data_IF_272954275463
#
_entry.id   IF_272954275463
#
_cell.length_a   1.000
_cell.length_b   1.000
_cell.length_c   1.000
_cell.angle_alpha   90.00
_cell.angle_beta   90.00
_cell.angle_gamma   90.00
#
_symmetry.space_group_name_H-M   'P 1'
#
loop_
_entity.id
_entity.type
_entity.pdbx_description
1 polymer ?
#
# COMPACT_ATOMS: atom_id res chain seq x y z
N UNK A 1 -8.50 -1.60 6.91
CA UNK A 1 -8.61 -2.80 7.35
C UNK A 1 -8.30 -3.48 7.12
N UNK A 2 -7.09 -4.11 8.08
CA UNK A 2 -6.12 -4.77 7.29
C UNK A 2 -6.73 -6.57 8.28
N UNK A 3 -6.86 -7.68 7.22
CA UNK A 3 -7.18 -8.94 8.07
C UNK A 3 -5.87 -9.63 7.53
N UNK A 4 -5.71 -10.09 8.95
CA UNK A 4 -4.17 -11.21 9.16
C UNK A 4 -4.79 -12.68 9.15
N UNK A 5 -3.95 -13.37 8.41
CA UNK A 5 -4.02 -14.90 8.55
C UNK A 5 -2.46 -15.52 9.28
N UNK A 6 -2.67 -16.55 9.44
CA UNK A 6 -1.43 -17.52 10.07
C UNK A 6 -0.42 -17.79 9.00
N UNK A 7 0.75 -17.17 9.03
CA UNK A 7 1.52 -17.30 7.84
C UNK A 7 2.27 -18.64 7.77
N UNK A 8 1.45 -19.23 7.48
CA UNK A 8 1.93 -21.14 7.45
C UNK A 8 1.67 -21.26 5.79
N UNK A 9 3.14 -21.70 5.07
CA UNK A 9 2.76 -21.82 4.05
C UNK A 9 2.35 -23.67 3.79
N UNK A 10 1.32 -23.64 2.31
CA UNK A 10 0.91 -25.10 1.79
C UNK A 10 2.10 -25.96 2.41
N UNK A 11 3.36 -25.61 1.93
CA UNK A 11 4.34 -26.89 2.46
C UNK A 11 4.61 -27.02 4.30
N UNK A 12 4.79 -26.07 4.42
CA UNK A 12 5.21 -26.63 5.92
C UNK A 12 3.65 -27.33 6.52
N UNK A 13 2.38 -26.37 6.18
CA UNK A 13 1.08 -27.31 6.35
C UNK A 13 1.84 -28.85 6.35
N UNK A 14 1.46 -29.29 5.47
CA UNK A 14 1.90 -30.32 4.76
C UNK A 14 2.51 -31.48 5.33
N UNK A 15 3.80 -30.79 5.61
CA UNK A 15 5.13 -31.41 6.46
C UNK A 15 4.77 -31.80 8.16
N UNK A 16 3.71 -30.65 8.60
CA UNK A 16 3.22 -30.35 10.32
C UNK A 16 2.33 -31.98 10.71
N UNK A 17 1.08 -31.92 8.56
CA UNK A 17 0.14 -32.75 9.00
C UNK A 17 1.26 -33.99 8.86
N UNK A 18 2.08 -34.59 8.10
CA UNK A 18 2.54 -35.31 7.93
C UNK A 18 3.62 -35.95 8.93
N UNK A 19 3.72 -35.15 10.02
CA UNK A 19 4.54 -35.32 11.17
C UNK A 19 3.60 -35.66 12.45
N UNK A 20 2.52 -34.77 12.84
CA UNK A 20 1.44 -35.60 13.28
C UNK A 20 0.95 -36.69 13.00
N UNK A 21 0.63 -37.51 11.73
CA UNK A 21 -0.11 -38.32 11.06
C UNK A 21 1.23 -39.71 11.55
N UNK A 22 1.94 -39.19 11.80
CA UNK A 22 2.59 -40.49 12.35
C UNK A 22 3.16 -40.56 14.17
N UNK A 23 2.39 -39.74 14.54
CA UNK A 23 2.20 -39.64 16.31
C UNK A 23 1.09 -40.24 16.59
N UNK A 24 -0.16 -40.11 15.75
CA UNK A 24 -1.52 -40.51 15.60
C UNK A 24 -2.37 -40.44 14.41
N UNK A 25 -2.96 -41.59 14.08
CA UNK A 25 -3.92 -41.58 12.77
C UNK A 25 -4.72 -40.88 12.17
N UNK A 26 -5.13 -40.38 13.06
CA UNK A 26 -6.72 -39.09 12.70
C UNK A 26 -5.91 -37.49 13.57
N UNK A 27 -4.67 -36.97 13.14
CA UNK A 27 -4.33 -35.86 14.23
C UNK A 27 -5.70 -34.71 13.89
N UNK A 28 -5.71 -33.69 14.67
CA UNK A 28 -6.02 -32.17 13.95
C UNK A 28 -5.15 -31.46 14.27
N UNK A 29 -5.27 -30.26 13.45
CA UNK A 29 -4.51 -29.15 13.18
C UNK A 29 -5.13 -27.93 13.50
N UNK A 30 -5.56 -27.47 14.60
CA UNK A 30 -6.13 -26.34 14.76
C UNK A 30 -5.25 -25.22 15.05
N UNK A 31 -5.73 -24.44 14.37
CA UNK A 31 -4.97 -23.11 14.32
C UNK A 31 -5.54 -22.04 14.58
N UNK A 32 -4.78 -20.99 15.04
CA UNK A 32 -5.26 -20.26 16.65
C UNK A 32 -6.20 -19.03 16.37
N UNK A 33 -6.82 -19.06 14.76
CA UNK A 33 -8.08 -18.63 14.38
C UNK A 33 -8.93 -19.34 13.90
N UNK A 34 -9.19 -20.16 14.22
CA UNK A 34 -9.50 -21.60 14.18
C UNK A 34 -10.30 -22.15 15.75
N UNK A 35 -9.69 -21.55 17.09
CA UNK A 35 -10.19 -21.99 18.32
C UNK A 35 -10.51 -20.85 18.55
N UNK A 36 -11.22 -21.20 19.90
CA UNK A 36 -12.02 -19.91 20.41
C UNK A 36 -11.45 -19.38 21.49
N UNK A 37 -10.67 -18.42 21.13
CA UNK A 37 -9.43 -17.99 21.77
C UNK A 37 -9.83 -16.62 22.35
N UNK A 38 -9.48 -15.73 23.61
CA UNK A 38 -9.25 -14.52 23.38
C UNK A 38 -7.97 -14.09 23.31
N UNK A 39 -8.07 -13.03 22.86
CA UNK A 39 -6.54 -12.05 22.32
C UNK A 39 -6.67 -11.21 22.98
N UNK A 40 -5.35 -10.96 24.09
CA UNK A 40 -4.73 -9.47 24.13
C UNK A 40 -3.51 -9.01 23.61
N UNK A 41 -3.46 -7.71 23.67
CA UNK A 41 -2.11 -7.22 23.20
C UNK A 41 -1.41 -6.55 24.13
N UNK A 42 -0.49 -6.84 23.64
CA UNK A 42 0.82 -6.11 24.67
C UNK A 42 2.13 -5.38 24.18
N UNK A 43 2.98 -4.71 24.70
CA UNK A 43 4.20 -4.01 24.21
C UNK A 43 4.36 -3.64 22.22
N UNK A 44 3.03 -2.81 22.08
CA UNK A 44 2.85 -1.97 21.25
C UNK A 44 3.62 -0.67 20.94
N UNK A 45 4.09 -0.35 20.56
CA UNK A 45 5.22 1.10 20.16
C UNK A 45 4.23 1.93 20.02
N UNK A 46 5.11 3.40 21.08
CA UNK A 46 4.96 4.49 21.18
C UNK A 46 3.79 5.33 21.04
N UNK A 47 2.94 4.70 22.27
CA UNK A 47 1.49 5.25 22.60
C UNK A 47 0.41 5.28 21.85
N UNK A 48 0.40 4.22 20.70
CA UNK A 48 -0.37 3.33 19.46
C UNK A 48 -0.90 2.36 20.47
N UNK A 49 -2.34 2.21 20.30
CA UNK A 49 -2.71 0.96 21.26
C UNK A 49 -3.65 0.56 20.11
N UNK A 50 -3.27 -0.68 19.34
CA UNK A 50 -4.19 -1.38 18.74
C UNK A 50 -5.21 -2.09 19.03
N UNK A 51 -6.45 -2.32 18.45
CA UNK A 51 -7.23 -2.75 18.62
C UNK A 51 -7.42 -4.27 17.44
N UNK A 52 -7.56 -4.99 18.47
CA UNK A 52 -7.42 -6.45 17.32
C UNK A 52 -8.55 -7.91 17.86
N UNK A 53 -9.03 -7.55 16.89
CA UNK A 53 -10.18 -8.33 17.19
C UNK A 53 -10.33 -9.70 16.15
N UNK A 54 -11.41 -10.91 16.64
CA UNK A 54 -11.10 -12.04 15.73
C UNK A 54 -12.07 -11.62 14.97
N UNK A 55 -11.34 -12.17 13.41
CA UNK A 55 -12.71 -12.45 12.21
C UNK A 55 -13.18 -14.17 12.34
N UNK A 56 -14.05 -14.38 11.36
CA UNK A 56 -14.23 -15.86 10.33
C UNK A 56 -12.89 -16.45 10.07
N UNK A 57 -12.05 -15.78 9.81
CA UNK A 57 -10.52 -16.83 9.18
C UNK A 57 -9.47 -16.12 9.26
N UNK A 58 -9.52 -15.11 10.63
CA UNK A 58 -8.52 -14.34 11.08
C UNK A 58 -8.30 -13.41 11.97
N UNK A 59 -7.78 -12.09 12.14
CA UNK A 59 -7.38 -11.37 12.78
C UNK A 59 -7.45 -9.59 12.42
N UNK A 60 -8.38 -8.83 12.61
CA UNK A 60 -8.83 -7.89 12.21
C UNK A 60 -7.70 -6.64 13.36
N UNK A 61 -6.48 -5.87 12.49
CA UNK A 61 -5.98 -4.94 13.39
C UNK A 61 -6.52 -3.51 13.11
N UNK A 62 -6.68 -2.75 13.66
CA UNK A 62 -7.48 -1.57 14.01
C UNK A 62 -6.08 -0.31 14.68
N UNK A 63 -5.30 0.32 14.29
CA UNK A 63 -4.93 1.53 14.75
C UNK A 63 -5.12 2.93 14.22
N UNK A 64 -5.82 3.25 16.07
CA UNK A 64 -5.85 4.79 16.08
C UNK A 64 -4.61 5.83 15.85
N UNK A 65 -4.58 6.65 15.43
CA UNK A 65 -3.62 7.91 15.46
C UNK A 65 -3.71 9.24 14.86
N UNK A 66 -3.34 10.30 15.72
CA UNK A 66 -3.35 11.45 15.19
C UNK A 66 -2.64 11.76 13.39
N UNK A 67 -2.73 12.27 12.87
CA UNK A 67 -2.11 12.83 11.05
C UNK A 67 -0.63 12.62 11.41
N UNK A 68 0.52 12.97 12.31
CA UNK A 68 1.59 12.95 12.63
C UNK A 68 2.48 11.61 12.54
N UNK A 69 1.15 10.56 13.30
CA UNK A 69 1.96 9.48 13.61
C UNK A 69 1.17 8.30 12.41
N UNK A 70 0.50 8.84 11.98
CA UNK A 70 0.10 7.83 10.78
C UNK A 70 1.43 8.22 9.35
N UNK A 71 1.83 9.04 9.73
CA UNK A 71 2.96 9.41 8.62
C UNK A 71 4.31 8.00 9.56
N UNK A 72 4.25 8.18 10.87
CA UNK A 72 5.13 7.37 11.38
C UNK A 72 4.84 5.74 11.46
N UNK A 73 3.56 5.50 11.47
CA UNK A 73 2.75 3.64 11.09
C UNK A 73 3.26 3.64 9.44
N UNK A 74 3.02 4.68 8.49
CA UNK A 74 3.71 4.37 7.63
C UNK A 74 5.17 4.23 6.95
N UNK A 75 5.45 5.06 7.70
CA UNK A 75 7.41 4.40 7.55
C UNK A 75 7.74 2.97 7.90
N UNK A 76 6.99 2.86 9.37
CA UNK A 76 7.20 1.66 10.05
C UNK A 76 6.85 0.77 9.45
N UNK A 77 5.62 0.14 9.15
CA UNK A 77 4.96 -0.41 7.86
C UNK A 77 5.71 -0.99 7.09
N UNK A 78 6.59 0.07 6.49
CA UNK A 78 7.16 -0.23 4.98
C UNK A 78 8.67 -0.80 5.92
N UNK A 79 9.27 -0.53 6.64
CA UNK A 79 10.70 -1.13 7.42
C UNK A 79 10.39 -1.94 8.43
N UNK A 80 9.25 -2.81 8.05
CA UNK A 80 9.09 -4.15 9.32
C UNK A 80 9.21 -3.68 10.82
N UNK A 81 8.92 -2.51 11.39
CA UNK A 81 9.32 -1.51 12.49
C UNK A 81 7.95 -1.67 13.71
N UNK A 82 6.66 -2.68 12.84
CA UNK A 82 5.68 -2.28 12.99
C UNK A 82 5.48 -4.04 14.04
N UNK A 83 5.77 -3.86 15.52
CA UNK A 83 5.78 -5.28 16.09
C UNK A 83 4.49 -4.98 17.43
N UNK A 84 4.27 -6.13 17.74
CA UNK A 84 4.14 -6.50 19.24
C UNK A 84 3.75 -7.84 19.95
N UNK A 85 3.37 -7.90 21.25
CA UNK A 85 3.18 -9.52 21.61
C UNK A 85 1.67 -9.72 21.68
N UNK A 86 1.74 -10.52 21.14
CA UNK A 86 -0.40 -11.25 21.49
C UNK A 86 -0.16 -12.10 21.84
N UNK A 87 -1.06 -12.07 22.88
CA UNK A 87 -1.52 -13.50 24.30
C UNK A 87 -2.33 -13.84 23.73
N UNK A 88 -2.77 -15.15 23.67
CA UNK A 88 -3.51 -16.00 23.17
C UNK A 88 -3.98 -17.10 24.49
N UNK A 89 -5.94 -16.61 24.99
CA UNK A 89 -6.11 -17.31 26.40
C UNK A 89 -7.13 -18.40 25.69
N UNK A 90 -6.60 -19.66 25.54
CA UNK A 90 -7.53 -21.09 25.22
C UNK A 90 -8.74 -21.31 26.14
N UNK A 91 -9.59 -21.56 25.85
CA UNK A 91 -10.66 -22.20 26.30
C UNK A 91 -10.60 -23.06 27.91
N UNK A 92 -9.73 -23.71 27.70
CA UNK A 92 -9.04 -24.27 28.73
C UNK A 92 -8.29 -23.29 29.97
N UNK A 93 -8.00 -22.10 29.64
CA UNK A 93 -7.40 -21.07 30.18
C UNK A 93 -5.77 -21.28 30.05
N UNK A 94 -5.50 -21.94 28.77
CA UNK A 94 -4.12 -22.27 28.89
C UNK A 94 -3.73 -20.60 27.53
N UNK A 95 -2.28 -20.09 28.40
CA UNK A 95 -1.99 -18.77 27.23
C UNK A 95 -0.90 -19.08 26.17
N UNK A 96 -0.92 -18.84 25.54
CA UNK A 96 0.32 -18.53 24.36
C UNK A 96 0.51 -17.49 23.63
N UNK A 97 1.88 -16.69 23.82
CA UNK A 97 2.37 -15.85 23.53
C UNK A 97 3.34 -15.95 22.11
N UNK A 98 2.87 -15.22 20.96
CA UNK A 98 3.47 -14.69 19.56
C UNK A 98 3.43 -13.46 19.51
N UNK A 99 4.67 -13.12 18.78
CA UNK A 99 4.74 -11.71 18.01
C UNK A 99 3.59 -11.36 17.23
N UNK A 100 3.14 -10.37 17.08
CA UNK A 100 2.49 -9.90 15.66
C UNK A 100 3.29 -9.12 14.88
N UNK A 101 3.74 -9.28 13.42
CA UNK A 101 4.99 -7.88 12.89
C UNK A 101 3.88 -7.91 11.22
N UNK A 102 3.60 -6.52 11.55
CA UNK A 102 2.87 -5.63 10.22
C UNK A 102 4.21 -5.33 9.43
N UNK A 103 4.53 -5.69 8.24
CA UNK A 103 4.94 -5.95 7.26
C UNK A 103 4.92 -5.72 6.18
N UNK A 104 4.82 -4.44 5.32
CA UNK A 104 4.08 -4.09 3.84
C UNK A 104 5.56 -5.29 2.91
N UNK A 105 6.65 -4.98 3.69
CA UNK A 105 7.68 -6.24 2.35
C UNK A 105 7.28 -7.52 2.07
N UNK A 106 6.25 -7.93 3.08
CA UNK A 106 5.86 -9.33 3.69
C UNK A 106 4.15 -10.16 3.40
N UNK A 107 3.78 -9.61 1.81
CA UNK A 107 2.50 -9.52 1.90
C UNK A 107 2.28 -10.91 1.31
N UNK A 108 2.04 -12.20 1.99
CA UNK A 108 2.08 -13.54 1.51
C UNK A 108 0.63 -13.91 0.69
N UNK A 109 -0.21 -13.15 0.37
CA UNK A 109 -1.65 -12.98 -0.19
C UNK A 109 -2.73 -14.12 1.02
N UNK A 110 -3.67 -14.81 0.40
CA UNK A 110 -4.42 -15.38 1.41
C UNK A 110 -4.58 -16.83 1.30
N UNK A 111 -4.59 -17.25 2.07
CA UNK A 111 -4.22 -18.39 2.43
C UNK A 111 -4.57 -20.16 2.52
N UNK A 112 -5.41 -20.09 1.57
CA UNK A 112 -5.70 -21.71 1.56
C UNK A 112 -4.92 -22.25 -0.23
N UNK A 113 -4.11 -21.44 -1.13
CA UNK A 113 -3.54 -21.66 -1.78
C UNK A 113 -1.89 -20.64 -2.01
N UNK A 114 -1.71 -19.84 -0.82
CA UNK A 114 -0.45 -19.04 -0.70
C UNK A 114 -0.41 -18.12 -1.37
N UNK A 115 0.75 -17.79 -2.12
CA UNK A 115 0.89 -16.63 -3.47
C UNK A 115 1.21 -17.20 -4.59
N UNK A 116 1.08 -18.23 -4.50
CA UNK A 116 1.11 -19.30 -5.99
C UNK A 116 0.22 -19.99 -6.35
N UNK A 117 -0.56 -19.28 -7.40
CA UNK A 117 -1.51 -20.33 -7.90
C UNK A 117 -0.93 -21.14 -8.93
N UNK A 118 -1.71 -22.49 -8.16
CA UNK A 118 -1.28 -23.63 -9.25
C UNK A 118 -2.19 -24.17 -10.07
N UNK A 119 -2.12 -24.67 -11.19
CA UNK A 119 -3.36 -25.36 -12.40
C UNK A 119 -2.57 -26.05 -13.01
N UNK A 120 -3.07 -27.40 -13.60
CA UNK A 120 -3.10 -28.33 -14.34
C UNK A 120 -3.22 -28.06 -15.68
N UNK A 121 -2.15 -28.37 -16.93
CA UNK A 121 -2.42 -28.33 -18.39
C UNK A 121 -1.86 -29.45 -18.70
N UNK A 122 -2.79 -30.13 -19.02
CA UNK A 122 -2.28 -31.64 -19.15
C UNK A 122 -1.34 -32.48 -18.26
N UNK A 123 0.21 -32.51 -19.33
CA UNK A 123 1.02 -33.08 -18.43
C UNK A 123 2.15 -32.50 -17.55
N UNK A 124 2.00 -30.88 -17.93
CA UNK A 124 2.34 -29.58 -16.82
C UNK A 124 1.69 -29.06 -15.82
N UNK A 125 2.23 -29.06 -14.77
CA UNK A 125 1.87 -27.76 -13.81
C UNK A 125 2.04 -26.60 -13.76
N UNK A 126 1.40 -25.39 -14.13
CA UNK A 126 1.67 -24.08 -14.40
C UNK A 126 1.51 -23.27 -13.00
N UNK A 127 2.43 -22.71 -12.60
CA UNK A 127 2.21 -22.27 -11.41
C UNK A 127 2.65 -20.32 -11.74
N UNK A 128 1.85 -19.81 -10.97
CA UNK A 128 1.83 -18.43 -11.82
C UNK A 128 1.87 -16.90 -10.44
N UNK A 129 2.47 -16.55 -9.96
CA UNK A 129 2.95 -14.98 -9.20
C UNK A 129 1.73 -14.37 -8.52
N UNK A 130 0.73 -14.44 -8.00
CA UNK A 130 -0.30 -13.74 -8.01
C UNK A 130 -0.03 -12.21 -7.04
N UNK A 131 1.18 -12.15 -6.02
CA UNK A 131 1.76 -11.21 -5.17
C UNK A 131 2.14 -10.68 -6.43
N UNK A 132 2.54 -9.30 -5.44
CA UNK A 132 3.34 -8.15 -6.04
C UNK A 132 4.97 -8.10 -5.86
N UNK A 133 5.49 -9.10 -4.76
CA UNK A 133 6.68 -9.28 -4.77
C UNK A 133 7.02 -10.50 -5.07
N UNK A 134 8.42 -10.91 -5.43
CA UNK A 134 8.71 -11.65 -6.29
C UNK A 134 8.86 -12.96 -5.12
N UNK A 135 8.87 -14.46 -5.45
CA UNK A 135 9.03 -15.19 -5.18
C UNK A 135 9.89 -16.85 -5.49
N UNK A 136 10.21 -17.33 -4.70
CA UNK A 136 11.76 -17.94 -5.40
C UNK A 136 11.21 -19.54 -4.87
N UNK A 137 11.06 -20.16 -5.82
CA UNK A 137 10.56 -21.38 -6.14
C UNK A 137 11.40 -22.40 -6.07
N UNK A 138 11.49 -23.15 -5.15
CA UNK A 138 12.71 -24.34 -5.01
C UNK A 138 12.42 -25.85 -5.69
N UNK A 139 10.81 -25.96 -5.00
CA UNK A 139 10.38 -27.33 -5.66
C UNK A 139 8.72 -26.90 -5.99
N UNK A 140 8.59 -28.80 -6.66
CA UNK A 140 7.18 -28.69 -6.86
C UNK A 140 6.91 -29.93 -6.27
N UNK A 141 6.24 -30.43 -5.23
CA UNK A 141 5.44 -31.75 -5.10
C UNK A 141 4.84 -32.65 -5.74
N UNK A 142 4.45 -33.49 -6.53
CA UNK A 142 3.80 -33.95 -6.99
C UNK A 142 3.68 -35.55 -6.96
N UNK A 143 2.16 -35.51 -6.39
CA UNK A 143 1.70 -36.68 -6.01
C UNK A 143 1.40 -37.84 -7.03
N UNK A 144 1.72 -39.21 -7.43
CA UNK A 144 1.11 -40.04 -8.05
C UNK A 144 0.26 -40.66 -7.82
N UNK A 145 -0.65 -42.03 -8.33
CA UNK A 145 -1.78 -42.82 -8.54
C UNK A 145 -2.17 -43.26 -7.11
N UNK A 146 -0.81 -43.48 -6.08
CA UNK A 146 -0.57 -44.04 -4.74
C UNK A 146 -0.68 -43.36 -3.58
N UNK A 147 -0.33 -41.98 -3.84
CA UNK A 147 -0.58 -40.80 -3.45
C UNK A 147 1.40 -40.67 -3.08
N UNK A 148 2.31 -41.30 -3.64
CA UNK A 148 3.40 -41.37 -3.09
C UNK A 148 3.78 -39.56 -3.65
N UNK A 149 4.94 -39.46 -2.64
CA UNK A 149 5.12 -38.03 -2.86
C UNK A 149 6.36 -37.97 -3.82
N UNK A 150 6.78 -36.90 -4.67
CA UNK A 150 7.73 -37.11 -5.66
C UNK A 150 8.19 -35.11 -5.65
N UNK A 151 9.39 -34.65 -5.19
CA UNK A 151 9.57 -33.51 -5.51
C UNK A 151 10.47 -33.21 -6.93
N UNK A 152 9.62 -32.32 -7.72
CA UNK A 152 10.36 -31.58 -9.05
C UNK A 152 11.11 -30.62 -8.69
N UNK A 153 12.35 -30.67 -8.91
CA UNK A 153 13.41 -29.52 -8.95
C UNK A 153 12.44 -28.32 -9.84
N UNK A 154 12.14 -27.27 -8.92
CA UNK A 154 11.85 -25.99 -10.04
C UNK A 154 13.61 -24.71 -9.98
N UNK A 155 13.76 -24.21 -8.92
CA UNK A 155 14.85 -23.47 -8.63
C UNK A 155 15.19 -22.20 -9.27
N UNK A 156 13.77 -21.76 -9.49
CA UNK A 156 13.43 -20.18 -10.34
C UNK A 156 12.78 -19.44 -9.34
N UNK A 157 13.43 -17.67 -9.57
CA UNK A 157 12.52 -16.76 -8.92
C UNK A 157 11.54 -16.40 -10.01
N UNK A 158 10.22 -15.85 -9.07
CA UNK A 158 9.01 -15.58 -9.82
C UNK A 158 9.10 -14.32 -9.45
N UNK A 159 8.91 -13.43 -10.90
CA UNK A 159 8.51 -11.75 -10.54
C UNK A 159 7.19 -11.55 -10.88
N UNK A 160 6.69 -10.74 -10.26
CA UNK A 160 5.34 -10.63 -9.95
C UNK A 160 4.40 -10.51 -11.37
N UNK A 161 3.10 -11.67 -11.17
CA UNK A 161 2.49 -11.80 -12.40
C UNK A 161 3.23 -13.14 -12.81
N UNK A 162 4.45 -13.26 -12.71
CA UNK A 162 5.27 -14.46 -13.95
C UNK A 162 4.66 -15.80 -13.51
N UNK A 163 4.54 -16.58 -15.03
CA UNK A 163 4.16 -17.64 -14.98
C UNK A 163 5.66 -18.41 -14.82
N UNK A 164 5.51 -20.56 -14.80
CA UNK A 164 6.47 -21.10 -14.99
C UNK A 164 5.88 -22.51 -14.60
N UNK A 165 6.01 -23.37 -16.03
CA UNK A 165 5.51 -24.99 -16.24
C UNK A 165 6.50 -25.56 -16.27
N UNK A 166 6.09 -26.60 -15.11
CA UNK A 166 6.54 -27.76 -14.78
C UNK A 166 6.09 -29.18 -15.17
N UNK A 167 7.08 -29.94 -15.91
CA UNK A 167 6.55 -31.40 -16.40
C UNK A 167 5.89 -32.03 -15.29
N UNK A 168 4.83 -32.60 -15.57
CA UNK A 168 4.93 -33.47 -14.29
C UNK A 168 4.87 -35.31 -14.62
N UNK A 169 6.03 -36.11 -14.12
CA UNK A 169 5.86 -37.32 -14.19
C UNK A 169 4.23 -37.98 -14.55
N UNK A 170 4.56 -38.81 -15.70
CA UNK A 170 3.30 -39.68 -16.00
C UNK A 170 2.14 -40.23 -15.09
N UNK A 171 1.19 -39.82 -14.94
CA UNK A 171 -0.38 -40.43 -13.84
C UNK A 171 -0.17 -39.47 -13.00
N UNK A 172 1.38 -38.33 -12.63
CA UNK A 172 1.21 -37.68 -11.53
C UNK A 172 0.20 -36.25 -11.62
N UNK A 173 -0.25 -35.87 -10.13
CA UNK A 173 -1.06 -34.58 -10.00
C UNK A 173 -0.26 -33.77 -9.46
N UNK A 174 -0.16 -32.38 -10.04
CA UNK A 174 0.33 -31.50 -9.19
C UNK A 174 -0.08 -31.53 -7.37
N UNK A 175 0.73 -31.42 -6.59
CA UNK A 175 0.76 -31.46 -5.00
C UNK A 175 0.76 -29.69 -4.73
N UNK A 176 1.39 -29.40 -4.14
CA UNK A 176 2.13 -27.73 -3.80
C UNK A 176 3.19 -27.43 -4.04
N UNK A 177 3.68 -26.32 -4.03
CA UNK A 177 4.97 -25.54 -4.43
C UNK A 177 5.69 -25.51 -2.84
N UNK A 178 7.08 -25.38 -2.93
CA UNK A 178 8.02 -25.37 -2.15
C UNK A 178 8.57 -23.77 -2.21
N UNK A 179 8.56 -22.55 -1.83
CA UNK A 179 8.87 -21.62 -1.91
C UNK A 179 9.18 -20.48 -0.70
N UNK A 180 9.84 -19.64 -1.07
CA UNK A 180 10.38 -18.61 0.00
C UNK A 180 10.24 -17.25 -0.46
N UNK A 181 9.47 -16.26 0.16
CA UNK A 181 9.11 -14.65 -0.43
C UNK A 181 10.54 -13.84 0.38
N UNK A 182 11.40 -13.60 -0.75
CA UNK A 182 12.05 -12.89 -0.28
C UNK A 182 12.06 -11.46 0.13
N UNK A 183 12.61 -10.61 1.12
CA UNK A 183 11.79 -9.05 1.26
C UNK A 183 11.91 -8.60 0.27
N UNK A 184 10.79 -8.23 -0.49
CA UNK A 184 10.32 -6.90 -1.59
C UNK A 184 10.43 -5.88 -1.38
N UNK A 185 9.79 -4.91 -2.06
CA UNK A 185 9.76 -3.61 -2.10
C UNK A 185 8.59 -3.52 -1.29
N UNK A 186 8.27 -2.20 -0.62
CA UNK A 186 6.97 -1.84 0.27
C UNK A 186 6.01 -1.83 -0.66
N UNK A 187 4.72 -2.66 0.05
CA UNK A 187 3.41 -2.62 -0.62
C UNK A 187 3.21 -1.23 -0.32
N UNK A 188 2.26 -0.23 -1.44
CA UNK A 188 1.86 0.84 -1.53
C UNK A 188 0.70 1.13 -0.55
N UNK A 189 -0.02 1.88 0.70
CA UNK A 189 -0.89 1.86 1.53
C UNK A 189 -1.66 2.98 0.19
N UNK A 190 -3.20 2.39 0.07
CA UNK A 190 -4.40 3.31 -0.60
C UNK A 190 -4.87 3.89 0.40
N UNK A 191 -4.62 5.15 0.28
CA UNK A 191 -5.46 6.52 1.19
C UNK A 191 -7.21 6.14 1.03
N UNK A 192 -7.53 5.43 1.61
CA UNK A 192 -9.46 5.39 1.74
C UNK A 192 -10.32 6.45 2.33
N UNK A 193 -10.54 7.83 1.64
CA UNK A 193 -10.91 8.87 2.22
C UNK A 193 -12.51 8.37 2.67
N UNK A 194 -12.89 7.40 3.37
CA UNK A 194 -14.12 7.32 3.86
C UNK A 194 -14.89 8.22 4.77
N UNK A 195 -13.99 8.98 5.46
CA UNK A 195 -14.63 10.39 6.38
C UNK A 195 -13.67 10.82 7.14
N UNK A 196 -12.93 11.60 6.31
CA UNK A 196 -11.38 12.71 6.66
C UNK A 196 -12.06 13.89 6.57
N UNK A 197 -12.33 14.65 6.96
CA UNK A 197 -12.64 15.87 7.16
C UNK A 197 -11.76 16.69 5.82
N UNK A 198 -11.57 17.18 4.77
CA UNK A 198 -11.45 17.34 3.25
C UNK A 198 -10.43 18.96 4.04
N UNK A 199 -9.11 18.57 3.82
CA UNK A 199 -7.99 19.68 4.78
C UNK A 199 -8.26 20.88 3.09
N UNK A 200 -8.86 21.32 3.38
CA UNK A 200 -9.12 22.99 2.07
C UNK A 200 -8.19 23.54 2.18
N UNK A 201 -7.11 24.12 1.14
CA UNK A 201 -6.40 24.98 1.77
C UNK A 201 -7.02 26.12 0.30
N UNK A 202 -6.82 27.45 0.33
CA UNK A 202 -7.25 28.35 -0.66
C UNK A 202 -6.14 29.19 -0.76
N UNK A 203 -5.42 29.07 -2.33
CA UNK A 203 -4.40 30.04 -2.46
C UNK A 203 -5.26 31.00 -3.64
N UNK A 204 -4.67 32.41 -2.37
CA UNK A 204 -5.05 33.81 -3.08
C UNK A 204 -4.02 34.23 -4.11
N UNK A 205 -4.05 34.86 -5.41
CA UNK A 205 -3.27 35.04 -5.89
C UNK A 205 -3.74 36.69 -6.24
N UNK A 206 -2.75 37.67 -5.95
CA UNK A 206 -2.93 39.00 -5.47
C UNK A 206 -2.19 39.77 -6.55
N UNK A 207 -3.44 40.09 -7.90
CA UNK A 207 -2.73 41.37 -8.63
C UNK A 207 -2.33 42.10 -8.39
N UNK A 208 -1.31 42.60 -8.19
CA UNK A 208 -0.72 44.20 -8.31
C UNK A 208 -0.08 44.74 -9.55
N UNK A 209 -0.26 44.34 -10.51
CA UNK A 209 0.35 44.85 -12.07
C UNK A 209 -0.69 45.80 -12.45
N UNK A 210 -0.21 46.62 -13.09
CA UNK A 210 -0.59 47.86 -13.68
C UNK A 210 -1.02 47.12 -15.39
N UNK A 211 -2.08 46.90 -15.67
CA UNK A 211 -2.25 46.24 -17.06
C UNK A 211 -2.05 47.54 -18.47
N UNK A 212 -2.11 48.75 -18.23
CA UNK A 212 -2.23 49.43 -18.58
C UNK A 212 -0.90 50.12 -19.22
N UNK A 213 -0.23 49.94 -18.26
CA UNK A 213 1.20 50.38 -18.41
C UNK A 213 2.59 49.25 -18.89
N UNK A 214 1.60 47.97 -19.16
CA UNK A 214 2.35 46.53 -19.68
C UNK A 214 1.34 46.33 -20.84
N UNK A 215 0.67 47.11 -21.23
CA UNK A 215 -0.15 46.63 -22.87
C UNK A 215 -1.28 45.43 -22.73
N UNK A 216 -1.95 45.42 -20.91
CA UNK A 216 -2.29 43.95 -21.01
C UNK A 216 -4.02 43.96 -20.93
N UNK A 217 -4.52 42.82 -21.13
CA UNK A 217 -5.65 42.73 -21.05
C UNK A 217 -6.11 41.97 -20.21
N UNK A 218 -5.77 40.21 -19.85
CA UNK A 218 -6.17 39.23 -19.10
C UNK A 218 -4.68 38.67 -18.89
N UNK A 219 -4.69 37.69 -17.76
CA UNK A 219 -4.36 36.75 -16.92
C UNK A 219 -4.58 35.56 -16.08
N UNK A 220 -4.21 34.52 -17.43
CA UNK A 220 -4.54 33.48 -16.85
C UNK A 220 -3.56 32.44 -16.09
N UNK A 221 -3.99 31.59 -15.14
CA UNK A 221 -3.30 31.36 -14.21
C UNK A 221 -3.73 29.49 -14.11
N UNK A 222 -2.12 28.84 -14.56
CA UNK A 222 -2.88 26.90 -13.94
C UNK A 222 -1.92 26.97 -12.69
N UNK A 223 -2.41 26.76 -11.56
CA UNK A 223 -1.87 26.44 -10.33
C UNK A 223 -2.04 24.86 -9.84
N UNK A 224 -0.94 24.11 -9.50
CA UNK A 224 -1.39 22.70 -9.14
C UNK A 224 -0.44 22.58 -7.61
N UNK A 225 -0.80 21.78 -7.36
CA UNK A 225 0.65 21.05 -6.05
C UNK A 225 1.29 20.20 -6.62
N UNK A 226 2.65 20.50 -6.12
CA UNK A 226 3.58 19.42 -6.91
C UNK A 226 2.93 17.78 -6.18
N UNK A 227 3.41 16.81 -7.10
CA UNK A 227 3.45 15.84 -7.03
C UNK A 227 2.12 15.06 -6.03
N UNK A 228 0.89 15.82 -6.55
CA UNK A 228 -0.74 15.51 -6.16
C UNK A 228 -1.13 15.46 -7.51
N UNK A 229 -1.65 14.74 -8.43
CA UNK A 229 -2.30 14.24 -8.70
C UNK A 229 -4.21 14.58 -8.79
N UNK A 230 -4.43 15.30 -10.05
CA UNK A 230 -5.88 16.32 -10.12
C UNK A 230 -6.24 17.09 -9.50
N UNK A 231 -4.62 18.25 -8.40
CA UNK A 231 -4.58 18.83 -7.99
C UNK A 231 -4.75 20.68 -8.92
N UNK A 232 -4.76 20.27 -10.54
CA UNK A 232 -4.73 21.12 -10.98
C UNK A 232 -6.18 22.70 -11.11
N UNK A 233 -5.74 24.01 -11.09
CA UNK A 233 -7.04 24.59 -10.65
C UNK A 233 -6.35 25.86 -11.80
N UNK A 234 -7.51 26.41 -12.31
CA UNK A 234 -7.49 27.65 -13.43
C UNK A 234 -8.05 28.84 -12.42
N UNK A 235 -7.07 29.88 -12.67
CA UNK A 235 -7.85 30.99 -11.99
C UNK A 235 -7.15 32.00 -13.34
N UNK A 236 -8.94 32.95 -13.97
CA UNK A 236 -8.64 34.30 -14.84
C UNK A 236 -8.67 35.36 -13.71
N UNK A 237 -7.89 36.36 -14.60
CA UNK A 237 -7.93 37.82 -13.52
C UNK A 237 -7.90 38.60 -14.80
N UNK A 238 -8.48 39.86 -14.21
CA UNK A 238 -8.47 40.78 -15.36
C UNK A 238 -7.84 41.94 -14.38
N UNK A 239 -7.73 43.74 -14.98
CA UNK A 239 -7.75 44.45 -14.35
C UNK A 239 -8.33 44.78 -12.90
N UNK A 240 -9.70 44.63 -13.26
CA UNK A 240 -10.47 44.60 -12.01
C UNK A 240 -10.37 44.01 -10.64
N UNK A 241 -10.19 42.80 -11.29
CA UNK A 241 -10.03 41.41 -10.41
C UNK A 241 -8.44 41.40 -9.80
N UNK A 242 -8.59 42.16 -8.41
CA UNK A 242 -7.07 42.56 -7.69
C UNK A 242 -6.41 41.19 -7.10
N UNK A 243 -7.71 39.90 -7.26
CA UNK A 243 -7.44 38.60 -6.35
C UNK A 243 -8.04 37.64 -7.08
N UNK A 244 -7.60 36.27 -7.37
CA UNK A 244 -7.98 35.41 -7.91
C UNK A 244 -7.66 34.29 -6.60
N UNK A 245 -8.88 33.21 -6.89
CA UNK A 245 -8.59 32.46 -6.05
C UNK A 245 -8.11 30.77 -6.36
N UNK A 246 -7.33 29.95 -5.83
CA UNK A 246 -7.78 28.16 -6.25
C UNK A 246 -7.81 27.58 -4.90
N UNK A 247 -8.90 26.75 -4.97
CA UNK A 247 -8.87 25.91 -3.87
C UNK A 247 -8.79 24.34 -4.24
N UNK A 248 -7.60 24.08 -3.02
CA UNK A 248 -7.00 22.72 -3.20
C UNK A 248 -7.69 21.79 -2.18
N UNK A 249 -7.95 20.43 -2.32
CA UNK A 249 -7.89 19.73 -1.06
C UNK A 249 -6.40 18.99 -1.09
N UNK A 250 -5.98 18.98 0.09
CA UNK A 250 -4.73 18.07 0.50
C UNK A 250 -5.23 17.04 0.81
N UNK A 251 -4.17 15.60 0.63
CA UNK A 251 -4.25 14.42 1.11
C UNK A 251 -3.53 14.87 2.37
N UNK A 252 -3.72 13.88 3.52
CA UNK A 252 -3.51 14.24 4.91
C UNK A 252 -1.64 13.70 4.71
N UNK A 253 -1.08 12.98 3.83
CA UNK A 253 -0.04 12.81 3.58
C UNK A 253 0.99 14.03 2.88
N UNK A 254 0.56 14.90 2.43
CA UNK A 254 0.91 15.59 1.91
C UNK A 254 0.49 17.10 2.77
N UNK A 255 -0.03 17.27 3.33
CA UNK A 255 -0.47 18.08 4.24
C UNK A 255 0.58 18.25 5.24
N UNK A 256 1.08 17.08 6.03
CA UNK A 256 2.92 17.64 6.47
C UNK A 256 3.63 17.42 5.72
N UNK A 257 3.82 17.01 4.67
CA UNK A 257 5.18 16.74 3.60
C UNK A 257 5.50 18.72 3.17
N UNK A 258 6.34 18.61 2.09
CA UNK A 258 6.62 19.63 1.91
C UNK A 258 5.61 20.41 0.45
N UNK A 259 4.85 21.94 1.12
CA UNK A 259 3.99 21.87 0.09
C UNK A 259 4.31 23.17 -1.14
N UNK A 260 4.66 22.63 -2.08
CA UNK A 260 5.49 23.40 -2.78
C UNK A 260 4.11 23.58 -3.94
N UNK A 261 3.44 24.59 -4.15
CA UNK A 261 2.96 25.27 -5.62
C UNK A 261 3.41 25.65 -6.56
N UNK A 262 2.98 24.55 -7.41
CA UNK A 262 3.40 25.01 -9.55
C UNK A 262 2.49 25.69 -9.61
N UNK A 263 2.59 26.90 -10.40
CA UNK A 263 1.78 27.84 -11.00
C UNK A 263 2.45 28.21 -12.59
N UNK A 264 1.60 28.84 -13.54
CA UNK A 264 2.28 29.08 -14.76
C UNK A 264 1.39 30.32 -14.83
N UNK A 265 1.94 31.35 -15.31
CA UNK A 265 0.97 32.46 -15.95
C UNK A 265 0.85 32.60 -17.42
N UNK A 266 0.29 33.04 -17.77
CA UNK A 266 -0.34 33.03 -19.66
C UNK A 266 -0.70 35.06 -19.47
N UNK A 267 -0.13 35.39 -20.25
CA UNK A 267 -0.53 36.82 -20.13
C UNK A 267 -1.48 37.04 -21.30
N UNK A 268 -2.53 37.70 -21.87
CA UNK A 268 -3.08 38.03 -22.93
C UNK A 268 -2.68 39.56 -23.12
N UNK A 269 -2.18 39.80 -24.33
CA UNK A 269 -2.31 41.67 -24.62
C UNK A 269 -3.24 41.71 -25.30
N UNK A 270 -3.41 43.66 -25.18
CA UNK A 270 -4.55 44.08 -25.74
C UNK A 270 -4.19 43.76 -27.70
N UNK A 271 -3.12 43.58 -27.80
CA UNK A 271 -3.09 43.27 -29.36
C UNK A 271 -4.10 42.01 -29.49
N UNK A 272 -4.29 40.66 -28.38
CA UNK A 272 -4.83 39.53 -28.46
C UNK A 272 -3.87 38.41 -28.59
N UNK A 273 -2.34 39.22 -28.41
CA UNK A 273 -1.38 38.22 -28.49
C UNK A 273 -1.08 37.17 -27.22
N UNK A 274 -1.21 36.24 -26.96
CA UNK A 274 -0.75 34.74 -25.32
C UNK A 274 0.84 34.78 -25.32
N UNK A 275 1.30 35.42 -24.62
CA UNK A 275 2.62 34.65 -23.83
C UNK A 275 2.44 33.98 -22.53
N UNK A 276 2.67 32.85 -22.48
CA UNK A 276 3.34 31.96 -21.30
C UNK A 276 4.97 31.96 -20.59
N UNK A 277 4.54 31.63 -19.42
CA UNK A 277 6.15 32.08 -18.92
C UNK A 277 5.98 29.89 -18.31
N UNK A 278 7.18 30.00 -17.91
CA UNK A 278 7.42 28.70 -17.33
C UNK A 278 6.72 28.54 -16.11
N UNK A 279 6.73 27.02 -15.22
CA UNK A 279 6.16 27.37 -14.50
C UNK A 279 6.85 27.81 -12.90
N UNK A 280 6.74 28.51 -12.66
CA UNK A 280 7.15 29.02 -11.02
C UNK A 280 6.55 28.03 -9.80
N UNK A 281 7.41 28.50 -8.82
CA UNK A 281 7.34 27.58 -7.44
C UNK A 281 7.17 28.70 -6.42
N UNK A 282 6.26 28.00 -5.45
CA UNK A 282 6.06 29.17 -4.08
C UNK A 282 5.52 28.12 -2.93
N UNK A 283 6.32 28.40 -1.61
CA UNK A 283 6.30 27.21 -0.77
C UNK A 283 4.91 27.94 0.05
N UNK A 284 4.02 27.16 0.18
CA UNK A 284 3.11 27.33 0.93
C UNK A 284 2.72 27.05 2.19
N UNK A 285 4.17 26.71 3.07
CA UNK A 285 4.45 27.18 4.74
C UNK A 285 4.79 28.41 4.62
N UNK A 286 5.19 29.42 3.80
CA UNK A 286 5.48 30.68 4.40
C UNK A 286 4.33 31.40 4.20
N UNK A 287 2.78 30.38 3.71
CA UNK A 287 1.16 31.53 3.01
C UNK A 287 0.77 31.02 2.27
N UNK A 288 -0.45 31.48 2.22
CA UNK A 288 -1.16 31.03 1.46
C UNK A 288 -1.32 32.18 0.35
N UNK A 289 -1.07 32.92 -0.25
CA UNK A 289 -0.82 34.20 -0.88
C UNK A 289 0.48 34.59 -1.59
N UNK A 290 0.25 34.74 -2.59
CA UNK A 290 0.91 34.58 -4.13
C UNK A 290 0.82 36.02 -4.84
N UNK A 291 1.83 36.96 -4.50
CA UNK A 291 1.45 38.46 -5.25
C UNK A 291 2.10 37.88 -7.07
N UNK A 292 1.55 38.30 -7.74
CA UNK A 292 1.58 38.80 -9.19
C UNK A 292 2.25 39.95 -8.98
N UNK A 293 3.36 40.80 -9.84
CA UNK A 293 4.11 41.70 -9.99
C UNK A 293 4.48 41.37 -11.26
N UNK A 294 4.96 42.80 -11.70
CA UNK A 294 5.57 42.60 -13.07
C UNK A 294 6.78 41.90 -13.29
N UNK A 295 7.41 42.24 -12.38
CA UNK A 295 9.22 41.82 -12.10
C UNK A 295 9.22 39.48 -12.16
N UNK A 296 8.14 39.47 -11.74
CA UNK A 296 7.74 37.92 -12.02
C UNK A 296 7.31 37.50 -13.05
N UNK A 297 6.92 38.40 -13.87
CA UNK A 297 6.10 38.06 -15.01
C UNK A 297 7.39 38.60 -16.28
N UNK A 298 8.25 39.40 -15.90
CA UNK A 298 9.58 39.06 -17.01
C UNK A 298 10.24 38.25 -17.75
#
# INVERSE_FOLDING_TARGET
MASLQPDLSPDQRHRIDAALKRLHPAPLLDLINAIDCTVEQSDWLAGMAPDVERSWDGFQVTLATDPAGALMLQEMLKHGGANASLTFTLPDGAGFTSTLVLDLNRLTGPWDGGPLQLAQDGANAVLTNRIQSPVDLSDLAALDADGALTMLPAERRLAPGETMSIALPAGSKPGWPVYTIPPGDAATLEEIRSFVENIETNVLFINVINYANHQLRRLDLRARLKEVPGSERAVTMNEEQTMGEAAFTLPLTVYQGPRTLEFQVSMTSLAGTVTTKGWFQADLRAGNAVTLNWDLLK
#
